data_IF_382025297608
#
_entry.id   IF_382025297608
#
_cell.length_a   1.000
_cell.length_b   1.000
_cell.length_c   1.000
_cell.angle_alpha   90.00
_cell.angle_beta   90.00
_cell.angle_gamma   90.00
#
_symmetry.space_group_name_H-M   'P 1'
#
loop_
_entity.id
_entity.type
_entity.pdbx_description
1 polymer ?
#
# COMPACT_ATOMS: atom_id res chain seq x y z
N UNK A 1 -11.96 76.67 48.01
CA UNK A 1 -12.51 76.71 49.69
C UNK A 1 -12.64 75.28 49.95
N UNK A 2 -12.32 74.28 50.54
CA UNK A 2 -12.30 72.77 50.82
C UNK A 2 -13.26 71.73 49.51
N UNK A 3 -12.30 70.22 49.74
CA UNK A 3 -12.12 69.31 49.02
C UNK A 3 -13.66 68.60 49.60
N UNK A 4 -14.19 67.50 48.36
CA UNK A 4 -14.03 66.17 48.68
C UNK A 4 -14.55 65.54 47.66
N UNK A 5 -13.74 64.45 46.72
CA UNK A 5 -14.15 63.03 46.63
C UNK A 5 -15.47 62.63 45.97
N UNK A 6 -15.82 61.87 45.11
CA UNK A 6 -14.54 60.53 44.29
C UNK A 6 -15.76 59.88 43.36
N UNK A 7 -15.18 59.77 42.33
CA UNK A 7 -15.11 58.92 41.02
C UNK A 7 -16.33 57.68 41.46
N UNK A 8 -17.56 57.78 40.23
CA UNK A 8 -18.06 56.96 39.66
C UNK A 8 -17.73 55.19 39.69
N UNK A 9 -17.97 54.34 40.35
CA UNK A 9 -17.23 53.09 39.89
C UNK A 9 -18.42 51.81 39.91
N UNK A 10 -18.38 50.65 38.87
CA UNK A 10 -19.84 49.78 38.87
C UNK A 10 -19.15 48.96 39.70
N UNK A 11 -20.59 48.20 39.93
CA UNK A 11 -20.48 46.61 40.96
C UNK A 11 -22.18 46.06 40.84
N UNK A 12 -22.57 45.22 40.40
CA UNK A 12 -22.50 43.54 39.70
C UNK A 12 -23.32 43.05 40.41
N UNK A 13 -24.31 42.31 39.31
CA UNK A 13 -25.45 41.60 39.30
C UNK A 13 -25.29 39.82 40.42
N UNK A 14 -23.67 39.94 41.22
CA UNK A 14 -23.81 38.76 41.60
C UNK A 14 -23.86 38.28 43.30
N UNK A 15 -24.95 39.60 43.85
CA UNK A 15 -25.08 39.80 45.05
C UNK A 15 -26.86 38.72 45.27
N UNK A 16 -27.27 38.71 44.58
CA UNK A 16 -28.71 38.40 44.36
C UNK A 16 -28.89 36.59 44.21
N UNK A 17 -27.87 35.79 44.26
CA UNK A 17 -27.86 34.72 43.97
C UNK A 17 -27.83 33.51 45.51
N UNK A 18 -27.01 34.28 46.34
CA UNK A 18 -26.76 33.64 47.56
C UNK A 18 -27.78 33.73 48.95
N UNK A 19 -29.40 34.26 48.90
CA UNK A 19 -30.24 34.01 49.33
C UNK A 19 -31.25 33.03 49.21
N UNK A 20 -31.22 32.37 48.01
CA UNK A 20 -32.23 31.43 47.54
C UNK A 20 -32.01 29.89 47.77
N UNK A 21 -30.89 29.59 48.73
CA UNK A 21 -30.32 28.37 48.71
C UNK A 21 -30.03 27.87 50.10
N UNK A 22 -30.80 28.61 51.00
CA UNK A 22 -30.60 28.64 52.76
C UNK A 22 -32.34 28.21 53.02
N UNK A 23 -33.41 27.73 52.76
CA UNK A 23 -34.59 27.32 53.34
C UNK A 23 -35.46 26.72 52.99
N UNK A 24 -35.80 25.57 53.34
CA UNK A 24 -36.96 24.50 53.01
C UNK A 24 -36.22 23.25 53.07
N UNK A 25 -35.82 22.27 53.37
CA UNK A 25 -36.56 21.52 54.61
C UNK A 25 -37.45 20.05 54.22
N UNK A 26 -36.89 19.03 54.76
CA UNK A 26 -37.88 17.81 54.82
C UNK A 26 -37.48 16.79 53.27
N UNK A 27 -37.04 15.51 53.74
CA UNK A 27 -36.56 14.44 53.39
C UNK A 27 -36.28 13.59 52.41
N UNK A 28 -35.64 12.68 52.73
CA UNK A 28 -35.13 11.28 52.27
C UNK A 28 -33.17 11.97 51.44
N UNK A 29 -32.48 11.06 52.01
CA UNK A 29 -30.87 11.01 51.57
C UNK A 29 -30.71 9.85 50.83
N UNK A 30 -31.61 8.75 50.53
CA UNK A 30 -31.61 7.77 49.04
C UNK A 30 -31.80 8.29 48.07
N UNK A 31 -32.71 9.02 47.71
CA UNK A 31 -33.37 9.47 46.34
C UNK A 31 -32.31 10.06 45.52
N UNK A 32 -31.82 11.63 46.41
CA UNK A 32 -30.62 12.25 45.78
C UNK A 32 -29.36 11.46 45.39
N UNK A 33 -28.86 10.62 46.19
CA UNK A 33 -27.69 9.94 45.82
C UNK A 33 -27.76 9.02 44.49
N UNK A 34 -29.06 8.34 44.15
CA UNK A 34 -29.45 7.63 43.18
C UNK A 34 -29.19 8.57 41.73
N UNK A 35 -30.06 9.63 42.22
CA UNK A 35 -30.20 10.83 41.01
C UNK A 35 -28.92 11.33 40.63
N UNK A 36 -27.63 11.91 41.75
CA UNK A 36 -26.82 11.80 41.71
C UNK A 36 -25.51 11.17 40.57
N UNK A 37 -25.79 9.76 41.21
CA UNK A 37 -24.95 8.82 40.77
C UNK A 37 -25.58 8.36 39.31
N UNK A 38 -26.62 8.87 38.50
CA UNK A 38 -26.86 8.71 37.46
C UNK A 38 -26.88 9.58 36.19
N UNK A 39 -26.86 11.13 37.14
CA UNK A 39 -26.01 11.80 36.25
C UNK A 39 -24.61 12.28 36.25
N UNK A 40 -23.74 11.80 37.32
CA UNK A 40 -22.13 10.98 37.07
C UNK A 40 -22.15 10.11 35.79
N UNK A 41 -22.82 9.14 35.98
CA UNK A 41 -22.80 7.52 34.88
C UNK A 41 -23.11 8.35 33.68
N UNK A 42 -24.12 9.46 33.61
CA UNK A 42 -24.73 10.05 31.96
C UNK A 42 -23.72 10.66 31.91
N UNK A 43 -22.73 11.55 32.60
CA UNK A 43 -21.55 12.56 32.41
C UNK A 43 -20.90 11.93 31.80
N UNK A 44 -20.18 10.50 32.40
CA UNK A 44 -19.45 9.49 31.80
C UNK A 44 -19.43 8.97 30.49
N UNK A 45 -20.19 8.36 30.57
CA UNK A 45 -20.92 8.19 29.12
C UNK A 45 -20.62 9.06 27.94
N UNK A 46 -21.47 10.18 28.13
CA UNK A 46 -21.46 10.94 26.98
C UNK A 46 -20.05 11.44 26.76
N UNK A 47 -18.96 11.77 27.93
CA UNK A 47 -17.50 12.36 27.52
C UNK A 47 -17.14 10.71 27.44
N UNK A 48 -17.33 9.21 27.35
CA UNK A 48 -16.95 8.36 26.27
C UNK A 48 -17.31 8.56 25.09
N UNK A 49 -18.45 8.47 24.99
CA UNK A 49 -19.07 9.03 23.32
C UNK A 49 -18.12 10.06 22.58
N UNK A 50 -18.70 11.22 23.19
CA UNK A 50 -17.26 12.13 22.56
C UNK A 50 -16.10 12.10 22.80
N UNK A 51 -15.20 11.57 23.41
CA UNK A 51 -13.76 10.72 23.16
C UNK A 51 -14.16 9.62 22.04
N UNK A 52 -15.21 8.79 22.10
CA UNK A 52 -15.00 7.52 20.79
C UNK A 52 -15.36 8.54 19.55
N UNK A 53 -15.90 9.50 19.24
CA UNK A 53 -16.42 10.38 18.34
C UNK A 53 -15.36 11.30 17.92
N UNK A 54 -14.45 11.78 18.53
CA UNK A 54 -13.43 12.60 18.42
C UNK A 54 -11.70 12.09 18.37
N UNK A 55 -11.92 10.79 19.24
CA UNK A 55 -10.79 10.09 18.86
C UNK A 55 -10.71 8.41 18.22
N UNK A 56 -12.02 8.76 17.48
CA UNK A 56 -12.32 7.55 16.86
C UNK A 56 -11.84 7.90 15.42
N UNK A 57 -10.37 7.61 15.18
CA UNK A 57 -10.05 7.70 13.58
C UNK A 57 -8.85 8.76 13.43
N UNK A 58 -7.71 9.00 14.20
CA UNK A 58 -7.04 9.58 13.73
C UNK A 58 -6.66 8.79 12.51
N UNK A 59 -6.56 9.41 11.02
CA UNK A 59 -6.30 8.35 9.85
C UNK A 59 -4.99 7.46 10.62
N UNK A 60 -5.07 6.50 10.81
CA UNK A 60 -3.98 5.52 10.33
C UNK A 60 -3.53 5.64 8.51
N UNK A 61 -3.68 6.44 7.86
CA UNK A 61 -3.66 6.41 6.58
C UNK A 61 -2.95 7.40 6.27
N UNK A 62 -1.38 7.14 6.65
CA UNK A 62 -0.17 8.31 6.18
C UNK A 62 1.13 8.12 6.44
N UNK A 63 1.39 7.02 5.61
CA UNK A 63 2.76 6.79 5.56
C UNK A 63 2.80 4.96 4.70
N UNK A 64 2.28 5.22 3.61
CA UNK A 64 2.75 5.07 2.28
C UNK A 64 2.58 6.31 1.01
N UNK A 65 3.57 7.00 0.72
CA UNK A 65 3.47 8.07 -0.31
C UNK A 65 4.38 9.20 0.77
N UNK A 66 5.01 9.52 1.46
CA UNK A 66 5.31 10.50 1.93
C UNK A 66 6.31 11.28 0.87
N UNK A 67 5.71 11.94 -0.30
CA UNK A 67 6.48 12.95 -0.98
C UNK A 67 7.23 13.88 0.03
N UNK A 68 8.52 13.66 -0.03
CA UNK A 68 9.30 14.34 0.85
C UNK A 68 10.21 15.93 -0.60
N UNK A 69 9.51 16.80 0.13
CA UNK A 69 9.88 18.22 -0.80
C UNK A 69 11.38 18.40 -1.02
N UNK A 70 11.77 19.13 -2.18
CA UNK A 70 13.33 19.12 -3.04
C UNK A 70 14.20 19.60 -1.86
N UNK A 71 14.03 20.79 -1.04
CA UNK A 71 15.02 20.71 -0.01
C UNK A 71 15.23 19.72 1.08
N UNK A 72 14.57 18.54 1.43
CA UNK A 72 15.29 17.03 2.23
C UNK A 72 15.86 16.58 1.13
N UNK A 73 15.76 16.22 -0.51
CA UNK A 73 16.13 15.54 -1.45
C UNK A 73 17.47 15.26 -1.33
N UNK A 74 18.45 16.41 -1.25
CA UNK A 74 19.68 16.54 -1.02
C UNK A 74 20.43 16.21 0.01
N UNK A 75 19.51 15.92 1.07
CA UNK A 75 19.90 15.21 2.17
C UNK A 75 19.78 13.56 2.54
N UNK A 76 18.69 13.50 1.81
CA UNK A 76 18.60 11.92 1.54
C UNK A 76 19.76 11.29 0.73
N UNK A 77 19.56 12.32 -0.58
CA UNK A 77 20.68 11.34 -1.30
C UNK A 77 22.61 11.78 -1.09
N UNK A 78 22.67 12.49 -0.41
CA UNK A 78 23.94 12.95 0.53
C UNK A 78 23.95 11.52 1.95
N UNK A 79 22.67 11.18 2.43
CA UNK A 79 22.95 9.38 3.15
C UNK A 79 22.93 8.79 2.60
N UNK A 80 22.26 8.82 1.78
CA UNK A 80 22.42 7.38 0.47
C UNK A 80 23.97 7.59 0.18
N UNK A 81 24.75 8.38 -0.07
CA UNK A 81 26.14 9.01 -0.42
C UNK A 81 27.22 7.91 0.86
N UNK A 82 27.01 8.55 1.58
CA UNK A 82 27.45 8.82 2.64
C UNK A 82 27.38 6.79 3.54
N UNK A 83 26.11 6.51 3.26
CA UNK A 83 26.41 5.03 3.60
C UNK A 83 26.03 4.01 2.15
N UNK A 84 26.99 4.48 1.20
CA UNK A 84 27.23 3.71 -0.13
C UNK A 84 25.94 2.93 -0.03
N UNK A 85 24.85 3.85 -0.01
CA UNK A 85 23.28 2.72 -0.66
C UNK A 85 23.51 2.59 -2.08
N UNK A 86 23.15 0.92 -2.47
CA UNK A 86 23.19 0.99 -3.95
C UNK A 86 22.03 1.60 -4.54
N UNK A 87 21.93 2.20 -6.22
CA UNK A 87 20.81 2.51 -6.49
C UNK A 87 20.57 1.96 -7.66
N UNK A 88 19.10 1.28 -7.69
CA UNK A 88 19.09 -0.03 -8.70
C UNK A 88 17.67 1.11 -9.85
N UNK A 89 18.16 1.42 -11.18
CA UNK A 89 17.64 1.97 -11.99
C UNK A 89 17.10 1.55 -13.10
N UNK A 90 16.08 1.79 -13.69
CA UNK A 90 15.12 0.97 -14.80
C UNK A 90 14.58 1.98 -15.93
N UNK A 91 14.37 1.76 -17.01
CA UNK A 91 13.88 2.84 -17.88
C UNK A 91 11.83 3.24 -17.62
N UNK A 92 11.69 4.11 -17.81
CA UNK A 92 10.32 4.10 -18.00
C UNK A 92 9.79 4.50 -19.31
N UNK A 93 8.47 3.89 -19.45
CA UNK A 93 7.72 3.49 -18.15
C UNK A 93 8.63 1.34 -18.29
N UNK A 94 8.45 1.00 -17.03
CA UNK A 94 8.86 -0.34 -16.65
C UNK A 94 8.85 -1.14 -17.89
N UNK A 95 8.99 -1.21 -18.58
CA UNK A 95 8.82 -2.73 -19.68
C UNK A 95 9.09 -3.95 -19.14
N UNK A 96 8.23 -4.88 -19.89
CA UNK A 96 7.60 -5.90 -19.84
C UNK A 96 8.83 -6.74 -19.19
N UNK A 97 10.35 -6.70 -19.06
CA UNK A 97 11.21 -7.33 -18.51
C UNK A 97 11.98 -6.05 -17.76
N UNK A 98 12.11 -6.35 -16.49
CA UNK A 98 12.56 -5.46 -15.59
C UNK A 98 14.48 -5.62 -15.59
N UNK A 99 14.87 -5.49 -16.72
CA UNK A 99 16.57 -4.93 -17.13
C UNK A 99 16.70 -4.01 -16.10
N UNK A 100 16.73 -4.26 -14.24
CA UNK A 100 17.16 -3.35 -13.65
C UNK A 100 18.78 -3.52 -13.50
N UNK A 101 19.37 -1.91 -13.17
CA UNK A 101 20.76 -1.71 -13.35
C UNK A 101 21.44 -1.62 -11.53
N UNK A 102 21.80 -2.21 -11.51
CA UNK A 102 22.04 -1.67 -10.13
C UNK A 102 23.63 -0.63 -10.33
N UNK A 103 23.48 0.66 -9.92
CA UNK A 103 24.77 1.50 -10.15
C UNK A 103 25.00 1.72 -8.25
N UNK A 104 26.13 2.41 -8.33
CA UNK A 104 26.77 3.00 -6.93
C UNK A 104 26.43 4.41 -7.04
N UNK A 105 26.28 5.18 -6.36
CA UNK A 105 26.18 6.61 -6.11
C UNK A 105 27.78 7.08 -6.28
N UNK A 106 28.14 8.07 -6.77
CA UNK A 106 29.17 8.68 -7.31
C UNK A 106 29.57 10.03 -7.31
N UNK A 107 28.59 11.09 -7.23
CA UNK A 107 28.31 11.97 -6.98
C UNK A 107 27.31 12.97 -6.82
N UNK A 108 27.04 13.50 -5.85
CA UNK A 108 25.67 14.28 -5.95
C UNK A 108 26.34 15.90 -6.34
N UNK A 109 25.96 16.48 -7.24
CA UNK A 109 26.00 17.74 -7.52
C UNK A 109 24.74 18.83 -7.33
N UNK A 110 24.82 19.81 -7.39
CA UNK A 110 23.37 20.71 -7.18
C UNK A 110 22.67 20.66 -8.34
N UNK A 111 23.13 20.30 -9.44
CA UNK A 111 22.39 19.85 -10.52
C UNK A 111 22.03 18.89 -11.56
N UNK A 112 22.45 17.84 -11.09
CA UNK A 112 22.67 16.12 -11.02
C UNK A 112 23.35 15.27 -9.80
N UNK A 113 22.89 14.00 -10.39
CA UNK A 113 23.21 12.66 -9.58
C UNK A 113 24.05 11.68 -10.37
N UNK A 114 25.22 11.78 -10.95
CA UNK A 114 26.08 11.02 -11.32
C UNK A 114 26.21 9.14 -10.43
N UNK A 115 25.90 8.48 -11.60
CA UNK A 115 25.64 6.99 -11.10
C UNK A 115 27.16 5.77 -11.91
N UNK A 116 27.67 5.47 -11.01
CA UNK A 116 28.85 4.56 -11.43
C UNK A 116 28.02 3.45 -11.94
N UNK A 117 28.08 2.90 -13.24
CA UNK A 117 27.49 1.77 -13.68
C UNK A 117 28.58 0.20 -13.60
N UNK A 118 27.71 -0.94 -13.74
CA UNK A 118 28.42 -2.10 -13.12
C UNK A 118 29.03 -2.06 -14.57
N UNK A 119 30.46 -3.10 -14.24
CA UNK A 119 31.38 -3.44 -15.30
C UNK A 119 30.63 -4.07 -16.57
N UNK A 120 30.86 -3.94 -17.47
CA UNK A 120 30.04 -4.34 -18.65
C UNK A 120 28.72 -3.67 -18.71
N UNK A 121 27.75 -2.79 -18.65
CA UNK A 121 27.15 -2.18 -18.76
C UNK A 121 27.73 -0.47 -19.67
N UNK A 122 27.38 -0.64 -20.76
CA UNK A 122 27.98 0.46 -21.68
C UNK A 122 26.97 1.59 -22.10
N UNK A 123 26.34 2.59 -21.17
CA UNK A 123 25.54 3.10 -22.06
C UNK A 123 25.48 4.59 -23.22
N UNK A 124 24.82 4.17 -23.76
CA UNK A 124 25.00 5.03 -25.22
C UNK A 124 24.22 6.60 -25.19
N UNK A 125 24.55 7.63 -26.13
CA UNK A 125 23.91 8.75 -26.27
C UNK A 125 22.54 8.51 -26.43
N UNK A 126 21.90 7.53 -26.38
CA UNK A 126 21.05 7.25 -27.06
C UNK A 126 20.08 7.54 -25.72
N UNK A 127 20.33 6.62 -24.64
CA UNK A 127 19.66 7.24 -23.19
C UNK A 127 19.16 8.70 -22.61
N UNK A 128 19.72 9.77 -23.39
CA UNK A 128 19.72 11.14 -23.31
C UNK A 128 18.59 11.69 -23.58
N UNK A 129 17.99 11.85 -22.09
CA UNK A 129 16.40 12.52 -22.66
C UNK A 129 15.23 11.53 -21.53
N UNK A 130 15.88 10.12 -21.52
CA UNK A 130 15.08 8.79 -21.29
C UNK A 130 14.99 9.20 -19.45
N UNK A 131 13.46 8.19 -19.45
CA UNK A 131 13.58 8.59 -18.14
C UNK A 131 14.02 7.19 -17.49
N UNK A 132 14.08 7.46 -16.09
CA UNK A 132 14.91 6.27 -15.22
C UNK A 132 13.90 6.56 -13.89
N UNK A 133 13.42 5.63 -13.54
CA UNK A 133 13.10 5.29 -12.03
C UNK A 133 13.83 4.39 -11.46
N UNK A 134 14.19 5.16 -9.74
CA UNK A 134 15.60 4.82 -9.56
C UNK A 134 15.14 4.22 -8.33
N UNK A 135 15.47 3.68 -7.64
CA UNK A 135 15.71 2.93 -6.18
C UNK A 135 16.07 2.87 -5.56
N UNK A 136 16.46 3.01 -3.87
CA UNK A 136 17.56 2.81 -3.22
C UNK A 136 17.24 2.57 -1.73
N UNK A 137 17.90 1.83 -0.91
CA UNK A 137 17.66 2.14 0.22
C UNK A 137 18.88 2.53 1.25
N UNK A 138 18.04 3.23 2.65
CA UNK A 138 18.67 4.42 3.52
C UNK A 138 19.27 2.97 4.64
N UNK A 139 20.32 1.88 4.93
CA UNK A 139 20.22 1.33 6.33
C UNK A 139 19.56 2.04 8.03
N UNK A 140 18.99 1.46 8.59
CA UNK A 140 18.98 1.78 10.01
C UNK A 140 19.81 1.01 11.00
N UNK A 141 20.07 1.34 11.73
CA UNK A 141 20.36 0.44 13.08
C UNK A 141 19.41 0.26 13.62
N UNK A 142 19.27 -1.46 13.92
CA UNK A 142 18.21 -2.28 14.70
C UNK A 142 16.92 -1.62 14.31
N UNK A 143 16.39 -0.78 12.94
CA UNK A 143 15.38 -0.75 12.12
C UNK A 143 14.78 -1.33 10.77
N UNK A 144 14.05 -1.57 10.60
CA UNK A 144 13.88 -1.25 8.73
C UNK A 144 14.29 -0.23 8.09
N UNK A 145 15.03 -0.73 7.03
CA UNK A 145 15.79 0.58 6.34
C UNK A 145 14.57 1.21 5.75
N UNK A 146 14.84 2.44 5.27
CA UNK A 146 13.89 3.51 4.41
C UNK A 146 14.10 2.89 3.15
N UNK A 147 13.18 3.08 2.17
CA UNK A 147 13.24 2.32 0.83
C UNK A 147 12.78 3.79 0.44
N UNK A 148 13.55 4.06 -1.22
CA UNK A 148 13.17 5.46 -1.82
C UNK A 148 12.77 5.23 -3.07
N UNK A 149 11.97 5.50 -3.89
CA UNK A 149 12.02 5.53 -5.20
C UNK A 149 11.77 7.04 -6.00
N UNK A 150 12.72 7.50 -6.78
CA UNK A 150 12.66 8.75 -7.73
C UNK A 150 12.57 8.61 -9.23
N UNK A 151 11.90 9.45 -10.21
CA UNK A 151 12.38 9.30 -11.55
C UNK A 151 13.15 10.91 -11.97
N UNK A 152 14.11 10.42 -13.30
CA UNK A 152 15.02 11.31 -13.09
C UNK A 152 14.87 11.18 -14.52
N UNK A 153 15.46 12.19 -15.88
CA UNK A 153 16.28 11.84 -17.20
C UNK A 153 17.35 12.02 -17.00
N UNK A 154 17.56 11.01 -17.50
CA UNK A 154 19.00 10.96 -17.96
C UNK A 154 19.67 12.14 -19.00
N UNK A 155 20.45 12.84 -18.28
CA UNK A 155 21.02 14.55 -18.64
C UNK A 155 22.10 14.34 -19.20
N UNK A 156 23.69 13.00 -19.14
CA UNK A 156 24.25 12.65 -19.75
C UNK A 156 25.17 11.51 -19.61
N UNK A 157 25.88 10.93 -20.54
CA UNK A 157 26.85 9.77 -20.06
C UNK A 157 28.32 10.08 -20.41
N UNK A 158 28.97 9.47 -19.65
CA UNK A 158 30.76 9.91 -19.85
C UNK A 158 31.43 8.36 -19.35
N UNK A 159 32.55 7.94 -19.91
CA UNK A 159 33.31 6.83 -19.68
C UNK A 159 34.44 7.21 -19.04
N UNK A 160 35.37 7.03 -18.24
CA UNK A 160 36.60 6.44 -17.97
C UNK A 160 37.19 5.53 -17.46
N UNK A 161 38.24 5.16 -18.25
CA UNK A 161 38.97 3.88 -18.84
C UNK A 161 37.57 2.95 -18.83
N UNK A 162 37.62 1.56 -17.90
CA UNK A 162 36.50 1.05 -18.12
C UNK A 162 35.70 1.08 -17.74
N UNK A 163 34.87 2.17 -17.00
CA UNK A 163 33.75 2.21 -15.87
C UNK A 163 33.39 3.27 -16.81
N UNK A 164 32.06 2.99 -16.87
CA UNK A 164 30.79 3.62 -17.22
C UNK A 164 29.77 4.75 -16.40
N UNK A 165 29.55 6.29 -16.74
CA UNK A 165 29.21 6.52 -15.82
C UNK A 165 27.56 7.23 -16.64
N UNK A 166 26.76 7.15 -15.44
CA UNK A 166 25.07 7.95 -15.71
C UNK A 166 25.09 8.96 -15.15
N UNK A 167 24.88 10.41 -15.79
CA UNK A 167 24.47 11.39 -15.28
C UNK A 167 22.94 11.75 -15.62
N UNK A 168 22.64 11.61 -14.08
CA UNK A 168 20.62 11.84 -14.06
C UNK A 168 20.57 13.39 -13.40
N UNK A 169 19.36 13.84 -14.46
CA UNK A 169 19.03 15.31 -13.61
C UNK A 169 18.17 15.57 -11.97
N UNK A 170 18.56 16.41 -11.21
CA UNK A 170 18.28 16.29 -9.96
C UNK A 170 16.31 15.69 -9.84
N UNK A 171 16.50 14.50 -9.08
CA UNK A 171 14.55 14.55 -9.15
C UNK A 171 13.44 15.64 -8.91
N UNK A 172 12.86 15.86 -9.24
CA UNK A 172 11.48 17.07 -8.73
C UNK A 172 10.81 16.27 -7.39
N UNK A 173 10.83 15.58 -6.97
CA UNK A 173 10.81 14.43 -6.12
C UNK A 173 11.22 12.82 -5.49
N UNK A 174 11.48 12.64 -4.26
CA UNK A 174 11.46 10.97 -4.15
C UNK A 174 10.31 10.76 -2.76
N UNK A 175 10.01 9.88 -3.01
CA UNK A 175 9.29 9.28 -2.80
C UNK A 175 9.51 7.87 -1.72
N UNK A 176 9.09 8.06 -0.54
CA UNK A 176 9.55 7.17 0.28
C UNK A 176 8.68 6.16 0.38
N UNK A 177 9.54 4.57 -0.40
CA UNK A 177 9.06 3.36 -0.64
C UNK A 177 8.98 2.67 0.48
N UNK A 178 7.84 2.11 0.76
CA UNK A 178 8.10 0.51 2.00
C UNK A 178 8.50 -1.07 1.00
N UNK A 179 9.74 -1.27 1.21
CA UNK A 179 10.19 -2.72 0.81
C UNK A 179 8.47 -3.60 0.39
N UNK A 180 8.98 -4.21 -0.36
CA UNK A 180 7.71 -5.47 -0.37
C UNK A 180 7.92 -6.13 0.25
N UNK A 181 7.36 -6.65 1.53
CA UNK A 181 7.16 -7.70 2.31
C UNK A 181 7.05 -9.28 1.93
N UNK A 182 6.68 -9.22 0.27
CA UNK A 182 6.47 -10.56 -0.28
C UNK A 182 7.34 -9.90 -1.70
N UNK A 183 7.98 -11.28 -1.97
CA UNK A 183 8.62 -11.13 -2.91
C UNK A 183 7.51 -10.86 -4.40
N UNK A 184 7.28 -10.23 -5.64
CA UNK A 184 6.69 -10.18 -6.36
C UNK A 184 7.41 -11.09 -8.12
N UNK A 185 6.72 -11.75 -8.04
CA UNK A 185 7.00 -12.76 -9.44
C UNK A 185 5.83 -12.06 -11.18
N UNK A 186 6.84 -11.77 -11.60
CA UNK A 186 5.89 -11.82 -13.44
C UNK A 186 5.94 -12.87 -13.53
N UNK A 187 4.12 -13.16 -13.58
CA UNK A 187 3.34 -14.53 -14.15
C UNK A 187 3.12 -15.04 -15.75
N UNK A 188 4.07 -15.58 -16.52
CA UNK A 188 3.84 -16.66 -17.90
C UNK A 188 2.77 -16.98 -17.85
N UNK A 189 2.04 -16.48 -18.69
CA UNK A 189 0.15 -16.63 -18.83
C UNK A 189 0.49 -18.59 -18.17
N UNK A 190 1.65 -19.16 -19.05
CA UNK A 190 1.56 -20.77 -18.94
C UNK A 190 1.30 -21.19 -17.08
N UNK A 191 1.59 -20.05 -16.23
CA UNK A 191 1.97 -20.99 -14.80
C UNK A 191 0.25 -20.48 -14.32
N UNK A 192 -0.15 -20.41 -15.17
CA UNK A 192 -1.90 -19.83 -14.48
C UNK A 192 -2.63 -21.13 -15.39
N UNK A 193 -3.36 -21.83 -14.47
CA UNK A 193 -4.55 -23.12 -14.79
C UNK A 193 -5.69 -22.29 -14.98
N UNK A 194 -6.37 -21.94 -13.73
CA UNK A 194 -7.47 -20.92 -14.06
C UNK A 194 -7.54 -20.08 -12.69
N UNK A 195 -8.17 -18.94 -13.38
CA UNK A 195 -8.41 -17.71 -12.42
C UNK A 195 -9.69 -17.13 -12.65
N UNK A 196 -10.39 -16.73 -11.59
CA UNK A 196 -11.74 -16.31 -11.46
C UNK A 196 -12.22 -15.58 -10.66
N UNK A 197 -12.60 -14.26 -10.71
CA UNK A 197 -12.87 -13.21 -9.86
C UNK A 197 -14.34 -13.35 -9.34
N UNK A 198 -14.96 -12.67 -8.31
CA UNK A 198 -15.87 -12.59 -7.63
C UNK A 198 -16.70 -10.95 -6.41
N UNK A 199 -17.72 -10.26 -6.76
CA UNK A 199 -17.85 -9.64 -6.06
C UNK A 199 -17.64 -9.65 -4.52
N UNK A 200 -17.65 -8.68 -4.08
CA UNK A 200 -17.69 -8.71 -2.63
C UNK A 200 -19.72 -8.73 -2.57
N UNK A 201 -20.11 -9.42 -1.49
CA UNK A 201 -21.62 -9.74 -1.31
C UNK A 201 -21.91 -8.27 -0.87
N UNK A 202 -23.00 -7.43 -1.32
CA UNK A 202 -23.82 -6.25 -1.39
C UNK A 202 -23.98 -5.79 0.02
N UNK A 203 -24.43 -6.81 0.77
CA UNK A 203 -24.58 -6.31 2.56
C UNK A 203 -23.28 -6.07 3.37
N UNK A 204 -21.86 -6.01 2.73
CA UNK A 204 -20.96 -5.82 3.21
C UNK A 204 -20.31 -7.01 4.22
N UNK A 205 -20.81 -7.84 4.14
CA UNK A 205 -20.36 -9.18 4.70
C UNK A 205 -19.58 -10.03 3.85
N UNK A 206 -17.93 -10.27 4.49
CA UNK A 206 -16.79 -11.12 3.44
C UNK A 206 -17.06 -12.19 3.39
N UNK A 207 -17.64 -12.87 3.58
CA UNK A 207 -17.85 -14.31 3.12
C UNK A 207 -18.72 -14.70 2.44
N UNK A 208 -18.78 -15.32 1.06
CA UNK A 208 -19.38 -15.97 0.83
C UNK A 208 -19.69 -17.47 1.09
N UNK A 209 -21.16 -18.09 0.92
CA UNK A 209 -21.09 -19.07 1.38
C UNK A 209 -20.48 -20.22 1.15
N UNK A 210 -19.91 -21.19 2.37
CA UNK A 210 -18.68 -22.04 2.90
C UNK A 210 -18.64 -23.26 1.89
N UNK A 211 -19.78 -23.34 0.91
CA UNK A 211 -19.52 -24.44 -0.47
C UNK A 211 -19.70 -23.68 -1.74
N UNK A 212 -18.37 -23.40 -2.42
CA UNK A 212 -18.02 -23.21 -3.33
C UNK A 212 -19.14 -23.57 -4.69
N UNK A 213 -19.88 -24.37 -4.65
CA UNK A 213 -20.60 -25.08 -5.74
C UNK A 213 -21.90 -24.26 -5.57
N UNK A 214 -22.10 -23.45 -5.08
CA UNK A 214 -23.02 -22.50 -4.56
C UNK A 214 -23.22 -21.47 -5.10
N UNK A 215 -21.82 -21.09 -5.14
CA UNK A 215 -21.08 -19.29 -5.71
C UNK A 215 -21.78 -19.21 -6.61
N UNK A 216 -22.58 -18.15 -7.34
CA UNK A 216 -22.85 -17.04 -8.21
C UNK A 216 -21.88 -17.35 -9.46
N UNK A 217 -21.99 -17.10 -10.67
CA UNK A 217 -21.27 -17.27 -11.76
C UNK A 217 -20.27 -15.57 -11.65
N UNK A 218 -18.48 -16.44 -11.90
CA UNK A 218 -17.63 -15.37 -11.69
C UNK A 218 -17.82 -13.97 -12.75
N UNK A 219 -17.08 -13.09 -11.96
CA UNK A 219 -17.56 -11.71 -12.88
C UNK A 219 -16.54 -11.82 -13.80
N UNK A 220 -15.26 -12.43 -13.51
CA UNK A 220 -14.12 -12.40 -14.70
C UNK A 220 -13.67 -13.84 -14.54
N UNK A 221 -13.15 -14.59 -15.46
CA UNK A 221 -13.05 -16.18 -15.98
C UNK A 221 -11.59 -15.30 -16.90
N UNK A 222 -10.30 -16.33 -16.29
CA UNK A 222 -8.89 -16.57 -16.99
C UNK A 222 -9.15 -18.16 -17.22
N UNK A 223 -8.98 -18.53 -18.36
CA UNK A 223 -8.51 -19.72 -18.09
C UNK A 223 -7.32 -19.72 -19.46
N UNK A 224 -6.30 -20.82 -19.34
CA UNK A 224 -4.98 -20.56 -20.58
C UNK A 224 -5.42 -20.31 -21.70
N UNK A 225 -6.71 -21.58 -22.22
CA UNK A 225 -6.92 -21.53 -23.74
C UNK A 225 -7.97 -20.62 -24.06
N UNK A 226 -8.23 -19.67 -23.41
CA UNK A 226 -8.77 -18.27 -23.59
C UNK A 226 -8.50 -17.10 -22.90
N UNK A 227 -7.20 -16.15 -23.23
CA UNK A 227 -6.44 -15.33 -22.41
C UNK A 227 -7.18 -14.20 -22.72
N UNK A 228 -8.72 -13.56 -22.90
CA UNK A 228 -8.99 -12.58 -23.73
C UNK A 228 -9.19 -11.86 -22.53
N UNK A 229 -8.76 -10.78 -22.79
CA UNK A 229 -9.27 -9.49 -21.69
C UNK A 229 -8.60 -9.53 -20.29
N UNK A 230 -8.47 -10.33 -19.70
CA UNK A 230 -8.35 -10.80 -18.06
C UNK A 230 -6.79 -10.80 -18.60
N UNK A 231 -5.82 -10.40 -17.53
CA UNK A 231 -4.12 -11.17 -17.26
C UNK A 231 -3.59 -10.57 -15.56
N UNK A 232 -3.31 -11.66 -14.96
CA UNK A 232 -2.20 -11.94 -14.17
C UNK A 232 -0.91 -11.26 -14.72
N UNK A 233 -0.77 -10.14 -14.25
CA UNK A 233 0.66 -9.34 -14.45
C UNK A 233 1.75 -9.56 -13.63
N UNK A 234 1.64 -9.47 -11.99
CA UNK A 234 2.14 -10.13 -11.04
C UNK A 234 1.64 -10.63 -9.63
N UNK A 235 2.51 -11.59 -9.04
CA UNK A 235 2.04 -11.98 -7.96
C UNK A 235 3.10 -12.40 -6.69
N UNK A 236 2.47 -12.37 -5.87
CA UNK A 236 3.30 -12.60 -4.19
C UNK A 236 2.54 -13.28 -3.40
N UNK A 237 3.09 -13.56 -2.01
CA UNK A 237 2.25 -14.21 -1.25
C UNK A 237 0.96 -13.09 -0.11
N UNK A 238 1.36 -11.82 -0.72
CA UNK A 238 0.64 -10.59 -0.12
C UNK A 238 -0.26 -10.21 -1.12
N UNK A 239 -0.38 -10.87 -2.34
CA UNK A 239 -1.14 -9.81 -3.20
C UNK A 239 -0.58 -10.09 -5.05
N UNK A 240 -1.67 -9.24 -5.85
CA UNK A 240 -1.37 -9.77 -6.63
C UNK A 240 -1.92 -8.85 -7.95
N UNK A 241 -1.15 -8.26 -9.22
CA UNK A 241 -1.43 -7.23 -10.14
C UNK A 241 -2.58 -7.63 -10.66
N UNK A 242 -3.47 -7.26 -11.43
CA UNK A 242 -4.15 -7.53 -13.22
C UNK A 242 -4.00 -6.64 -13.85
N UNK A 243 -4.55 -7.11 -15.12
CA UNK A 243 -4.50 -5.83 -16.32
C UNK A 243 -6.03 -6.23 -16.92
N UNK A 244 -6.79 -5.38 -17.04
CA UNK A 244 -8.37 -5.61 -18.15
C UNK A 244 -8.44 -4.84 -19.27
N UNK A 245 -9.22 -5.33 -20.17
CA UNK A 245 -9.21 -4.34 -21.08
C UNK A 245 -10.93 -4.05 -20.98
N UNK A 246 -10.96 -2.72 -20.28
CA UNK A 246 -12.41 -2.37 -20.03
C UNK A 246 -13.35 -2.47 -21.28
N UNK A 247 -13.40 -2.70 -22.26
CA UNK A 247 -13.89 -2.57 -23.76
C UNK A 247 -14.91 -4.26 -23.95
N UNK A 248 -14.06 -5.35 -23.08
CA UNK A 248 -14.71 -6.85 -22.94
C UNK A 248 -15.15 -6.85 -21.63
N UNK A 249 -14.89 -6.01 -20.47
CA UNK A 249 -15.67 -6.10 -19.30
C UNK A 249 -16.60 -4.93 -18.89
N UNK A 250 -18.01 -4.52 -19.51
CA UNK A 250 -18.69 -3.61 -19.45
C UNK A 250 -19.37 -3.54 -18.20
N UNK A 251 -18.73 -2.41 -17.24
CA UNK A 251 -19.36 -2.11 -16.01
C UNK A 251 -18.20 -2.43 -14.82
N UNK A 252 -17.42 -3.47 -15.40
CA UNK A 252 -16.36 -3.61 -14.47
C UNK A 252 -15.21 -2.96 -13.83
N UNK A 253 -15.11 -1.35 -14.04
CA UNK A 253 -14.65 -0.17 -13.75
C UNK A 253 -15.48 0.91 -12.48
N UNK A 254 -16.72 0.63 -13.02
CA UNK A 254 -17.65 0.93 -11.80
C UNK A 254 -17.83 0.53 -10.64
N UNK A 255 -18.08 -1.28 -11.09
CA UNK A 255 -18.01 -2.42 -10.31
C UNK A 255 -16.90 -2.58 -9.45
N UNK A 256 -15.42 -1.91 -9.19
CA UNK A 256 -14.01 -1.50 -8.40
C UNK A 256 -14.25 -0.70 -8.07
N UNK A 257 -14.94 0.47 -8.63
CA UNK A 257 -15.18 1.72 -7.67
C UNK A 257 -15.97 1.16 -6.67
N UNK A 258 -17.43 0.61 -6.63
CA UNK A 258 -18.49 0.11 -5.73
C UNK A 258 -17.63 -1.28 -4.14
N UNK A 259 -17.10 -2.00 -5.17
CA UNK A 259 -16.27 -3.06 -4.56
C UNK A 259 -14.92 -3.30 -4.65
N UNK A 260 -14.50 -2.57 -3.22
CA UNK A 260 -13.20 -2.57 -3.47
C UNK A 260 -12.50 -3.73 -2.85
N UNK A 261 -13.44 -4.70 -2.57
CA UNK A 261 -12.88 -6.15 -2.16
C UNK A 261 -13.69 -6.90 -3.59
N UNK A 262 -12.66 -8.10 -3.41
CA UNK A 262 -13.28 -8.85 -4.64
C UNK A 262 -12.66 -10.43 -3.63
N UNK A 263 -13.41 -11.29 -3.96
CA UNK A 263 -12.84 -12.40 -4.01
C UNK A 263 -12.26 -13.54 -5.57
N UNK A 264 -11.19 -14.14 -5.44
CA UNK A 264 -10.43 -14.78 -6.15
C UNK A 264 -10.59 -16.41 -5.91
N UNK A 265 -10.50 -16.68 -7.24
CA UNK A 265 -10.03 -18.41 -6.58
C UNK A 265 -8.94 -18.79 -8.02
N UNK A 266 -7.62 -18.73 -7.46
CA UNK A 266 -6.18 -18.93 -7.93
C UNK A 266 -5.58 -20.00 -8.31
N UNK A 267 -5.89 -20.76 -9.46
CA UNK A 267 -5.08 -22.31 -9.64
C UNK A 267 -3.70 -22.24 -10.17
N UNK A 268 -2.49 -22.36 -9.90
CA UNK A 268 -1.40 -21.88 -10.22
C UNK A 268 -1.00 -23.63 -10.85
N UNK A 269 0.06 -23.80 -11.92
CA UNK A 269 0.92 -24.82 -12.19
C UNK A 269 1.82 -25.52 -11.58
N UNK A 270 1.42 -26.87 -11.22
CA UNK A 270 2.28 -27.39 -10.39
C UNK A 270 3.51 -27.53 -10.69
N UNK A 271 4.95 -26.93 -9.71
CA UNK A 271 6.08 -27.29 -9.46
C UNK A 271 6.63 -28.91 -9.50
N UNK A 272 7.79 -29.16 -9.93
CA UNK A 272 8.12 -30.59 -10.19
C UNK A 272 8.70 -31.03 -8.51
N UNK A 273 8.16 -30.88 -7.47
CA UNK A 273 8.07 -30.98 -6.19
C UNK A 273 7.30 -30.77 -5.24
N UNK A 274 6.03 -30.29 -5.63
CA UNK A 274 4.78 -29.52 -4.43
C UNK A 274 3.31 -29.77 -5.33
N UNK A 275 2.36 -30.23 -4.99
CA UNK A 275 0.96 -30.14 -5.29
C UNK A 275 0.59 -28.82 -4.41
N UNK A 276 0.24 -28.03 -4.90
CA UNK A 276 -0.35 -26.89 -4.22
C UNK A 276 -2.03 -27.04 -4.82
N UNK A 277 -2.94 -26.49 -3.88
CA UNK A 277 -4.15 -26.49 -4.09
C UNK A 277 -4.74 -25.40 -4.57
N UNK A 278 -5.98 -25.21 -5.37
CA UNK A 278 -6.56 -23.89 -5.32
C UNK A 278 -6.49 -23.24 -4.53
N UNK A 279 -6.25 -21.74 -4.94
CA UNK A 279 -6.03 -20.57 -3.16
C UNK A 279 -7.48 -19.65 -3.64
N UNK A 280 -8.27 -19.65 -2.56
CA UNK A 280 -9.23 -19.09 -2.58
C UNK A 280 -8.94 -17.75 -1.67
N UNK A 281 -9.43 -16.40 -2.14
CA UNK A 281 -8.35 -15.85 -1.48
C UNK A 281 -9.70 -14.17 -1.47
N UNK A 282 -10.07 -13.44 -0.28
CA UNK A 282 -10.69 -12.22 -0.58
C UNK A 282 -9.26 -11.14 -1.19
N UNK A 283 -9.71 -10.34 -1.12
CA UNK A 283 -8.50 -8.75 -1.67
C UNK A 283 -9.50 -7.78 -1.99
N UNK A 284 -8.52 -6.61 -1.26
CA UNK A 284 -8.71 -5.20 -1.30
C UNK A 284 -7.61 -4.43 -2.65
N UNK A 285 -8.51 -3.43 -2.91
CA UNK A 285 -7.77 -2.95 -3.95
C UNK A 285 -7.30 -2.02 -3.51
N UNK A 286 -5.81 -1.66 -3.44
CA UNK A 286 -4.85 -0.88 -3.73
C UNK A 286 -4.20 0.44 -4.10
N UNK A 287 -4.71 -0.09 -5.70
CA UNK A 287 -3.99 0.90 -6.78
C UNK A 287 -4.64 0.44 -8.09
N UNK A 288 -4.98 1.74 -8.43
CA UNK A 288 -6.70 1.71 -9.61
C UNK A 288 -5.23 2.60 -10.83
N UNK A 289 -4.51 1.86 -11.86
CA UNK A 289 -3.95 2.91 -12.94
C UNK A 289 -4.47 2.53 -14.24
N UNK A 290 -4.62 3.62 -15.06
CA UNK A 290 -5.23 3.66 -16.55
C UNK A 290 -4.08 3.84 -17.39
N UNK A 291 -3.81 2.79 -18.06
CA UNK A 291 -2.32 2.78 -19.05
C UNK A 291 -3.44 3.78 -20.55
N UNK A 292 -2.79 5.28 -20.83
CA UNK A 292 -3.57 5.41 -21.62
C UNK A 292 -3.01 5.38 -23.23
N UNK A 293 -2.06 4.78 -23.03
CA UNK A 293 -1.45 3.94 -24.76
C UNK A 293 -2.42 2.84 -24.81
N UNK A 294 -2.31 1.85 -23.76
CA UNK A 294 -3.13 0.53 -24.23
C UNK A 294 -4.65 0.49 -23.88
N UNK A 295 -4.85 1.05 -23.52
CA UNK A 295 -6.17 1.46 -22.79
C UNK A 295 -6.35 0.46 -22.33
N UNK A 296 -5.68 -0.27 -21.43
CA UNK A 296 -6.13 -1.02 -20.84
C UNK A 296 -5.84 -0.42 -19.22
N UNK A 297 -6.80 -1.25 -18.09
CA UNK A 297 -6.72 -1.01 -16.83
C UNK A 297 -6.28 -1.93 -15.86
N UNK A 298 -4.74 -1.55 -14.98
CA UNK A 298 -4.31 -2.12 -14.29
C UNK A 298 -4.64 -2.09 -12.72
N UNK A 299 -5.03 -3.20 -12.38
CA UNK A 299 -5.18 -2.95 -10.88
C UNK A 299 -4.72 -3.97 -9.96
N UNK A 300 -3.87 -3.54 -9.03
CA UNK A 300 -3.35 -3.56 -7.77
C UNK A 300 -3.93 -4.33 -6.37
N UNK A 301 -4.56 -5.25 -6.14
CA UNK A 301 -5.10 -6.00 -5.08
C UNK A 301 -4.08 -6.61 -4.06
N UNK A 302 -4.20 -6.50 -2.41
CA UNK A 302 -3.63 -6.85 -1.36
C UNK A 302 -4.95 -7.80 -0.93
N UNK A 303 -3.93 -9.72 -0.67
CA UNK A 303 -4.69 -10.32 -0.17
C UNK A 303 -5.45 -9.77 1.66
N UNK A 304 -6.43 -9.98 1.99
CA UNK A 304 -7.06 -10.10 3.12
C UNK A 304 -7.12 -10.90 3.89
N UNK A 305 -7.87 -11.71 3.30
CA UNK A 305 -8.25 -13.16 4.20
C UNK A 305 -8.34 -14.16 2.97
N UNK A 306 -7.53 -15.43 3.31
CA UNK A 306 -7.60 -16.80 2.35
C UNK A 306 -8.25 -17.78 3.31
N UNK A 307 -8.73 -18.99 2.36
CA UNK A 307 -9.22 -20.36 2.92
C UNK A 307 -8.05 -21.15 3.62
N UNK A 308 -8.70 -21.72 4.62
CA UNK A 308 -7.64 -22.78 5.51
C UNK A 308 -7.55 -23.85 5.09
N UNK A 309 -6.40 -24.45 4.67
CA UNK A 309 -6.39 -25.81 3.79
C UNK A 309 -6.55 -26.97 4.43
N UNK A 310 -6.80 -26.81 6.12
CA UNK A 310 -7.09 -28.00 6.93
C UNK A 310 -8.48 -29.10 6.48
N UNK A 311 -8.36 -29.58 5.12
CA UNK A 311 -9.21 -30.58 5.17
C UNK A 311 -10.65 -30.79 4.89
N UNK A 312 -11.31 -29.45 5.14
CA UNK A 312 -12.82 -29.31 5.23
C UNK A 312 -13.17 -28.97 3.54
N UNK A 313 -14.44 -29.89 3.74
CA UNK A 313 -15.07 -29.16 2.37
C UNK A 313 -15.66 -27.92 2.34
N UNK A 314 -15.40 -27.14 3.65
CA UNK A 314 -16.36 -25.97 3.61
C UNK A 314 -15.23 -24.90 3.74
N UNK A 315 -15.32 -23.71 3.12
CA UNK A 315 -13.92 -22.78 3.34
C UNK A 315 -14.55 -21.89 4.54
N UNK A 316 -13.52 -22.22 5.24
CA UNK A 316 -13.26 -21.10 6.35
C UNK A 316 -12.23 -20.50 6.69
N UNK A 317 -12.93 -18.65 6.74
CA UNK A 317 -12.05 -17.58 6.15
C UNK A 317 -10.70 -16.98 7.08
N UNK A 318 -9.81 -17.11 6.80
CA UNK A 318 -8.38 -16.62 7.91
C UNK A 318 -7.77 -15.74 7.42
N UNK A 319 -7.97 -14.39 8.43
CA UNK A 319 -7.30 -13.19 8.75
C UNK A 319 -5.72 -13.74 8.01
N UNK A 320 -5.11 -13.04 6.58
CA UNK A 320 -4.03 -13.33 5.83
C UNK A 320 -3.16 -11.66 7.34
N UNK A 321 -1.89 -12.86 8.04
CA UNK A 321 -0.78 -11.66 8.82
C UNK A 321 -0.15 -10.83 7.21
N UNK A 322 -0.45 -9.75 7.32
CA UNK A 322 0.61 -8.58 6.24
C UNK A 322 2.04 -9.46 6.08
N UNK A 323 2.30 -9.93 7.30
CA UNK A 323 3.84 -9.51 7.25
C UNK A 323 4.20 -10.99 6.68
N UNK A 324 3.66 -12.08 6.66
CA UNK A 324 3.81 -13.69 5.83
C UNK A 324 3.32 -13.96 4.69
N UNK A 325 1.90 -13.78 4.92
CA UNK A 325 1.09 -13.66 3.25
C UNK A 325 0.73 -14.99 3.45
N UNK A 326 0.65 -15.77 2.28
CA UNK A 326 -0.51 -16.85 2.35
C UNK A 326 1.17 -18.03 2.51
N UNK A 327 1.18 -18.52 3.47
CA UNK A 327 2.73 -19.12 3.23
C UNK A 327 2.93 -20.39 2.20
N UNK A 328 1.83 -20.95 1.70
CA UNK A 328 2.34 -22.12 0.54
C UNK A 328 2.18 -20.99 -0.60
N UNK A 329 1.71 -20.06 -0.96
CA UNK A 329 1.80 -19.52 -1.86
C UNK A 329 3.23 -18.63 -2.29
N UNK A 330 3.30 -17.94 -0.94
CA UNK A 330 5.40 -17.47 -0.81
C UNK A 330 6.03 -18.60 -1.21
N UNK A 331 5.81 -19.88 -0.80
CA UNK A 331 6.78 -20.52 -1.01
C UNK A 331 6.67 -21.35 -2.48
N UNK A 332 5.45 -21.25 -3.38
CA UNK A 332 5.60 -21.65 -4.92
C UNK A 332 6.09 -19.88 -5.57
N UNK A 333 5.79 -19.02 -5.05
CA UNK A 333 5.96 -17.69 -5.75
C UNK A 333 7.81 -17.88 -5.49
N UNK A 334 8.43 -18.34 -4.63
CA UNK A 334 9.88 -18.31 -4.44
C UNK A 334 10.49 -19.44 -5.35
N UNK A 335 10.24 -20.31 -5.10
CA UNK A 335 10.28 -21.65 -6.21
C UNK A 335 10.29 -21.00 -7.63
N UNK A 336 9.15 -20.75 -7.86
CA UNK A 336 8.47 -20.57 -9.57
C UNK A 336 9.96 -19.64 -9.92
N UNK A 337 10.18 -18.64 -8.93
CA UNK A 337 11.05 -17.65 -9.41
C UNK A 337 12.47 -18.25 -9.61
N UNK A 338 13.14 -18.57 -8.99
CA UNK A 338 14.17 -19.91 -8.96
C UNK A 338 14.16 -20.43 -10.09
N UNK A 339 13.30 -20.76 -10.77
CA UNK A 339 12.96 -22.03 -11.53
C UNK A 339 13.42 -21.16 -13.51
N UNK A 340 12.49 -20.35 -12.95
CA UNK A 340 12.39 -19.31 -13.98
C UNK A 340 13.49 -18.07 -14.61
N UNK A 341 14.15 -17.98 -13.33
CA UNK A 341 15.80 -17.65 -13.31
C UNK A 341 17.24 -18.69 -14.31
N UNK A 342 17.30 -19.88 -13.35
CA UNK A 342 17.46 -21.19 -14.26
C UNK A 342 17.39 -20.77 -15.95
N UNK A 343 16.10 -21.12 -15.96
CA UNK A 343 15.75 -21.17 -17.53
C UNK A 343 16.11 -20.06 -18.25
N UNK A 344 16.85 -18.69 -17.95
CA UNK A 344 17.33 -18.15 -17.89
C UNK A 344 18.88 -17.99 -18.35
N UNK A 345 19.51 -18.79 -17.58
CA UNK A 345 21.10 -18.53 -17.62
C UNK A 345 21.24 -19.88 -18.76
N UNK A 346 20.43 -20.71 -18.70
CA UNK A 346 20.63 -22.04 -20.02
C UNK A 346 20.17 -21.28 -21.51
N UNK A 347 20.01 -20.00 -21.89
CA UNK A 347 19.96 -19.47 -23.07
C UNK A 347 21.01 -18.93 -23.55
#
# INVERSE_FOLDING_TARGET
MIDLFSIQASENPLRQISLAFFNSGGHQPEESRIVTTAILVGAAILVYIIWKRLGGGAPWNRQSGSTVIPKDISSILEQAMVLRSRIDMSFHPIATSRQTISCTLFELADTGITLEMPLGVNPSDAWIGKLMVCYFRIPRENKQPYYYTFVAPVVGVWKKGDISYVILGLPPKVELGQKRRHLRLELPPRDIKDFRIWPATEDGSFHFETDPKNWPAPLAVYTRDVPVGLKVLDLSGGGIKLSFDPHLYDGLDDFVARNPVLFMRLELEQTDQMEFPPYFMAARLRTKVQDPEQGVMMLGYEFVECCSTDGAETIDWVKIDPDRGIDDLVTWVFKRHLELYREREIV
#
